data_IF_217689538256
#
_entry.id   IF_217689538256
#
_cell.length_a   1.000
_cell.length_b   1.000
_cell.length_c   1.000
_cell.angle_alpha   90.00
_cell.angle_beta   90.00
_cell.angle_gamma   90.00
#
_symmetry.space_group_name_H-M   'P 1'
#
loop_
_entity.id
_entity.type
_entity.pdbx_description
1 polymer ?
#
# COMPACT_ATOMS: atom_id res chain seq x y z
N UNK A 1 69.28 -16.01 42.87
CA UNK A 1 68.72 -14.89 41.91
C UNK A 1 68.39 -15.53 40.99
N UNK A 2 66.63 -15.39 41.26
CA UNK A 2 65.49 -15.97 41.06
C UNK A 2 65.17 -15.28 39.56
N UNK A 3 64.98 -15.83 38.38
CA UNK A 3 64.44 -15.12 37.28
C UNK A 3 63.33 -15.22 36.81
N UNK A 4 62.08 -14.46 37.30
CA UNK A 4 60.83 -14.79 37.13
C UNK A 4 60.88 -14.76 35.82
N UNK A 5 60.26 -15.91 34.97
CA UNK A 5 59.58 -15.69 33.51
C UNK A 5 58.18 -15.26 33.46
N UNK A 6 57.79 -13.98 33.09
CA UNK A 6 56.36 -13.40 32.75
C UNK A 6 56.14 -14.37 31.25
N UNK A 7 54.92 -15.22 31.44
CA UNK A 7 54.32 -15.70 30.40
C UNK A 7 53.20 -14.06 30.09
N UNK A 8 53.40 -13.73 29.13
CA UNK A 8 52.02 -13.12 28.71
C UNK A 8 51.16 -13.97 27.67
N UNK A 9 50.38 -14.51 28.24
CA UNK A 9 49.16 -15.12 27.78
C UNK A 9 48.33 -13.93 26.28
N UNK A 10 48.43 -13.53 25.53
CA UNK A 10 47.72 -12.99 24.59
C UNK A 10 46.46 -13.79 24.44
N UNK A 11 45.77 -13.43 25.09
CA UNK A 11 44.11 -13.94 25.05
C UNK A 11 43.69 -13.10 23.53
N UNK A 12 43.84 -13.27 22.07
CA UNK A 12 43.33 -12.66 21.04
C UNK A 12 41.85 -13.69 21.07
N UNK A 13 41.11 -12.61 21.70
CA UNK A 13 39.59 -12.84 21.49
C UNK A 13 39.24 -12.55 19.71
N UNK A 14 39.35 -13.54 19.27
CA UNK A 14 38.93 -13.59 17.76
C UNK A 14 37.42 -13.71 18.54
N UNK A 15 36.70 -12.39 18.22
CA UNK A 15 35.35 -11.76 17.67
C UNK A 15 35.42 -12.53 16.62
N UNK A 16 34.83 -13.61 16.27
CA UNK A 16 34.36 -13.95 15.35
C UNK A 16 33.27 -13.35 14.67
N UNK A 17 33.56 -12.30 13.90
CA UNK A 17 32.14 -11.58 13.64
C UNK A 17 31.79 -13.24 12.67
N UNK A 18 30.18 -13.40 13.35
CA UNK A 18 29.78 -14.51 12.87
C UNK A 18 28.40 -13.55 11.80
N UNK A 19 29.21 -13.10 10.43
CA UNK A 19 28.44 -12.76 9.00
C UNK A 19 27.09 -13.12 9.41
N UNK A 20 26.13 -12.81 10.27
CA UNK A 20 24.81 -12.75 9.53
C UNK A 20 24.53 -13.72 8.54
N UNK A 21 23.78 -14.61 8.98
CA UNK A 21 23.40 -15.58 7.43
C UNK A 21 22.22 -14.63 6.51
N UNK A 22 22.79 -15.27 4.65
CA UNK A 22 21.89 -14.61 3.90
C UNK A 22 20.10 -15.20 4.05
N UNK A 23 19.46 -14.65 3.94
CA UNK A 23 17.99 -15.50 3.71
C UNK A 23 17.42 -14.57 2.33
N UNK A 24 16.53 -15.79 1.93
CA UNK A 24 15.91 -15.67 0.94
C UNK A 24 14.61 -15.04 1.59
N UNK A 25 14.01 -13.38 1.64
CA UNK A 25 12.88 -13.06 1.61
C UNK A 25 11.81 -12.88 0.70
N UNK A 26 11.15 -13.21 0.71
CA UNK A 26 9.79 -13.76 -0.64
C UNK A 26 8.49 -13.78 0.06
N UNK A 27 7.94 -13.48 -0.74
CA UNK A 27 6.04 -14.28 -0.55
C UNK A 27 6.46 -15.77 -0.94
N UNK A 28 5.11 -16.38 -0.56
CA UNK A 28 5.27 -18.08 -0.93
C UNK A 28 4.05 -18.27 -0.61
N UNK A 29 2.92 -17.97 -0.70
CA UNK A 29 1.54 -18.34 -0.56
C UNK A 29 1.34 -19.40 -0.92
N UNK A 30 0.19 -20.30 -0.12
CA UNK A 30 -0.40 -21.46 -0.64
C UNK A 30 -1.32 -21.58 -0.74
N UNK A 31 -2.26 -22.23 -1.53
CA UNK A 31 -3.23 -22.32 -1.85
C UNK A 31 -4.24 -23.19 -0.84
N UNK A 32 -5.06 -22.05 -0.86
CA UNK A 32 -6.11 -23.05 0.19
C UNK A 32 -6.15 -22.09 1.68
N UNK A 33 -4.96 -21.63 2.16
CA UNK A 33 -4.52 -20.92 3.28
C UNK A 33 -5.33 -19.59 3.33
N UNK A 34 -5.99 -19.06 4.49
CA UNK A 34 -6.70 -17.74 5.45
C UNK A 34 -5.75 -17.03 6.15
N UNK A 35 -5.05 -15.82 5.55
CA UNK A 35 -4.88 -15.13 6.60
C UNK A 35 -5.69 -13.77 7.44
N UNK A 36 -5.34 -13.88 8.81
CA UNK A 36 -6.49 -12.61 9.34
C UNK A 36 -5.76 -11.58 9.90
N UNK A 37 -6.44 -10.61 9.51
CA UNK A 37 -5.85 -9.25 9.84
C UNK A 37 -6.78 -8.45 11.27
N UNK A 38 -6.37 -7.40 11.45
CA UNK A 38 -7.04 -5.91 12.05
C UNK A 38 -6.07 -4.78 10.84
N UNK A 39 -6.90 -4.22 10.32
CA UNK A 39 -6.46 -2.93 9.66
C UNK A 39 -7.31 -1.56 10.66
N UNK A 40 -5.80 -0.91 10.41
CA UNK A 40 -6.30 0.58 11.16
C UNK A 40 -5.51 1.57 10.20
N UNK A 41 -6.59 2.50 9.71
CA UNK A 41 -5.89 3.27 8.37
C UNK A 41 -6.42 4.92 9.02
N UNK A 42 -5.46 5.68 9.02
CA UNK A 42 -5.87 7.81 9.47
C UNK A 42 -5.33 8.17 8.02
N UNK A 43 -6.15 8.81 7.47
CA UNK A 43 -6.27 9.90 6.33
C UNK A 43 -6.53 11.13 6.36
N UNK A 44 -5.48 11.84 6.59
CA UNK A 44 -5.97 13.65 6.73
C UNK A 44 -5.24 14.18 5.76
N UNK A 45 -6.32 14.95 4.81
CA UNK A 45 -6.31 15.65 3.61
C UNK A 45 -7.15 16.58 3.56
N UNK A 46 -6.05 17.84 2.83
CA UNK A 46 -7.09 18.63 2.85
C UNK A 46 -6.75 19.18 1.26
N UNK A 47 -8.11 19.20 0.83
CA UNK A 47 -8.95 19.24 -0.19
C UNK A 47 -9.15 20.97 -1.12
N UNK A 48 -8.40 21.31 -1.54
CA UNK A 48 -8.28 22.51 -2.41
C UNK A 48 -9.00 22.56 -3.61
N UNK A 49 -10.25 23.67 -4.01
CA UNK A 49 -10.64 23.92 -5.15
C UNK A 49 -10.79 25.33 -4.86
N UNK A 50 -10.39 26.52 -6.01
CA UNK A 50 -11.18 27.51 -6.24
C UNK A 50 -10.58 28.63 -4.88
N UNK A 51 -9.35 28.44 -4.93
CA UNK A 51 -8.66 29.50 -2.87
C UNK A 51 -9.49 28.43 -1.83
N UNK A 52 -10.31 27.16 -2.21
CA UNK A 52 -10.90 27.08 -0.57
C UNK A 52 -10.14 25.79 -0.22
N UNK A 53 -10.05 25.79 1.29
CA UNK A 53 -9.30 24.57 1.39
C UNK A 53 -9.98 23.80 2.52
N UNK A 54 -10.33 22.16 2.53
CA UNK A 54 -11.74 21.77 3.17
C UNK A 54 -10.62 20.55 3.95
N UNK A 55 -10.87 20.85 4.90
CA UNK A 55 -9.84 19.72 5.84
C UNK A 55 -10.90 18.49 6.01
N UNK A 56 -10.05 17.14 5.35
CA UNK A 56 -10.87 16.30 5.75
C UNK A 56 -9.58 15.08 6.50
N UNK A 57 -10.60 14.76 7.66
CA UNK A 57 -9.89 13.40 8.30
C UNK A 57 -10.62 11.49 8.52
N UNK A 58 -10.05 10.97 7.65
CA UNK A 58 -10.87 9.62 7.43
C UNK A 58 -10.00 9.04 8.70
N UNK A 59 -10.97 7.75 9.50
CA UNK A 59 -10.26 6.68 10.67
C UNK A 59 -11.02 5.73 10.08
N UNK A 60 -10.45 5.13 9.48
CA UNK A 60 -10.96 3.53 9.16
C UNK A 60 -10.79 2.29 10.40
N UNK A 61 -11.39 1.57 10.41
CA UNK A 61 -10.55 0.08 11.10
C UNK A 61 -11.93 -0.60 10.23
N UNK A 62 -11.27 -1.96 10.20
CA UNK A 62 -11.45 -3.61 9.75
C UNK A 62 -11.23 -5.03 10.01
N UNK A 63 -11.72 -5.87 9.67
CA UNK A 63 -11.09 -7.26 9.95
C UNK A 63 -10.72 -7.25 8.61
N UNK A 64 -9.68 -8.08 8.08
CA UNK A 64 -9.07 -8.68 6.64
C UNK A 64 -8.84 -9.94 6.55
N UNK A 65 -9.63 -10.64 5.60
CA UNK A 65 -9.07 -12.17 5.82
C UNK A 65 -8.74 -12.40 4.54
N UNK A 66 -7.67 -12.82 4.29
CA UNK A 66 -6.68 -12.92 2.89
C UNK A 66 -7.18 -14.14 2.62
N UNK A 67 -7.40 -14.84 1.87
CA UNK A 67 -7.66 -16.33 1.08
C UNK A 67 -7.04 -16.15 -0.09
N UNK A 68 -5.73 -17.29 0.02
CA UNK A 68 -5.23 -17.89 -1.50
C UNK A 68 -6.00 -18.53 -2.38
N UNK A 69 -6.21 -18.07 -3.12
CA UNK A 69 -7.33 -19.61 -4.36
C UNK A 69 -6.38 -19.94 -5.11
N UNK A 70 -5.45 -19.46 -5.51
CA UNK A 70 -4.51 -20.37 -5.94
C UNK A 70 -2.99 -19.60 -6.66
N UNK A 71 -1.91 -20.19 -6.77
CA UNK A 71 -0.55 -19.54 -7.32
C UNK A 71 -0.41 -20.51 -8.28
N UNK A 72 0.53 -19.55 -9.27
CA UNK A 72 1.41 -19.67 -10.45
C UNK A 72 2.39 -19.96 -10.84
N UNK A 73 2.80 -20.54 -11.90
CA UNK A 73 4.37 -21.17 -11.99
C UNK A 73 5.37 -19.99 -11.83
N UNK A 74 4.82 -18.84 -11.62
CA UNK A 74 5.48 -17.76 -11.40
C UNK A 74 6.19 -17.31 -9.81
N UNK A 75 5.22 -17.88 -9.29
CA UNK A 75 4.85 -17.72 -7.74
C UNK A 75 4.02 -16.26 -7.66
N UNK A 76 3.34 -16.31 -8.33
CA UNK A 76 1.88 -15.11 -8.36
C UNK A 76 1.04 -15.61 -7.60
N UNK A 77 0.51 -14.86 -6.63
CA UNK A 77 -0.75 -15.56 -5.75
C UNK A 77 -2.09 -14.88 -6.41
N UNK A 78 -3.11 -15.56 -6.16
CA UNK A 78 -4.59 -14.88 -6.75
C UNK A 78 -5.00 -14.63 -5.31
N UNK A 79 -5.25 -13.86 -4.54
CA UNK A 79 -5.98 -13.42 -3.28
C UNK A 79 -7.53 -12.66 -3.27
N UNK A 80 -8.21 -14.03 -2.92
CA UNK A 80 -9.35 -12.82 -2.01
C UNK A 80 -9.69 -12.68 -0.66
N UNK A 81 -9.76 -10.91 -0.86
CA UNK A 81 -9.41 -10.16 0.25
C UNK A 81 -11.14 -9.72 0.72
N UNK A 82 -11.15 -10.95 1.87
CA UNK A 82 -12.67 -9.78 2.19
C UNK A 82 -12.33 -9.23 4.04
N UNK A 83 -13.04 -8.03 3.79
CA UNK A 83 -13.25 -6.85 4.21
C UNK A 83 -14.26 -6.87 5.18
N UNK A 84 -14.48 -6.81 6.38
CA UNK A 84 -15.61 -7.32 7.27
C UNK A 84 -15.28 -6.26 8.68
N UNK A 85 -16.51 -5.68 9.57
CA UNK A 85 -16.46 -4.91 10.64
C UNK A 85 -16.20 -3.56 10.02
N UNK A 86 -16.23 -2.94 8.94
CA UNK A 86 -15.78 -2.15 8.49
C UNK A 86 -16.10 -1.07 9.46
N UNK A 87 -15.43 0.48 9.56
CA UNK A 87 -16.30 1.34 10.36
C UNK A 87 -15.28 2.63 9.97
N UNK A 88 -16.14 3.45 9.36
CA UNK A 88 -15.65 4.82 8.92
C UNK A 88 -15.99 6.19 9.75
N UNK A 89 -15.00 6.94 10.37
CA UNK A 89 -15.14 7.99 10.80
C UNK A 89 -14.73 8.97 9.63
N UNK A 90 -15.59 9.58 9.86
CA UNK A 90 -14.91 11.05 8.16
C UNK A 90 -15.31 12.39 9.15
N UNK A 91 -14.45 13.14 9.38
CA UNK A 91 -13.91 14.89 9.89
C UNK A 91 -13.95 15.69 8.88
N UNK A 92 -15.48 16.53 8.86
CA UNK A 92 -15.01 17.48 8.13
C UNK A 92 -15.07 18.70 8.43
N UNK A 93 -14.59 20.04 8.30
CA UNK A 93 -14.73 21.21 9.33
C UNK A 93 -15.45 21.25 10.78
N UNK A 94 -14.73 20.11 11.29
CA UNK A 94 -14.81 19.53 12.91
C UNK A 94 -16.06 18.94 13.12
N UNK A 95 -16.95 18.50 11.94
CA UNK A 95 -17.75 17.48 12.65
C UNK A 95 -17.38 16.36 11.88
N UNK A 96 -17.89 15.06 12.56
CA UNK A 96 -17.42 13.53 12.91
C UNK A 96 -18.50 12.95 12.52
N UNK A 97 -18.68 11.96 11.43
CA UNK A 97 -19.69 11.17 10.76
C UNK A 97 -19.27 10.14 10.98
N UNK A 98 -20.03 8.98 11.79
CA UNK A 98 -19.23 7.56 11.59
C UNK A 98 -20.14 6.87 11.45
N UNK A 99 -19.98 5.90 10.14
CA UNK A 99 -20.59 4.64 9.32
C UNK A 99 -19.85 3.48 9.86
N UNK A 100 -20.54 2.55 9.84
CA UNK A 100 -20.01 1.43 9.95
C UNK A 100 -21.33 0.47 9.27
N UNK A 101 -20.54 -0.61 8.44
CA UNK A 101 -20.47 -1.75 7.61
C UNK A 101 -20.77 -3.17 8.34
N UNK A 102 -21.67 -3.91 8.42
CA UNK A 102 -21.25 -5.10 8.44
C UNK A 102 -21.02 -6.44 7.68
N UNK A 103 -21.74 -5.52 5.93
CA UNK A 103 -21.55 -6.53 4.71
C UNK A 103 -20.04 -6.50 4.65
N UNK A 104 -19.63 -7.57 4.10
CA UNK A 104 -18.43 -8.07 3.83
C UNK A 104 -17.99 -7.07 2.54
N UNK A 105 -17.03 -6.82 1.84
CA UNK A 105 -16.41 -6.31 0.83
C UNK A 105 -15.57 -7.11 0.15
N UNK A 106 -15.58 -7.72 -1.01
CA UNK A 106 -14.33 -8.56 -1.14
C UNK A 106 -13.67 -8.17 -2.54
N UNK A 107 -12.60 -7.94 -2.25
CA UNK A 107 -11.30 -7.67 -3.57
C UNK A 107 -10.23 -8.86 -4.29
N UNK A 108 -10.43 -8.73 -5.38
CA UNK A 108 -9.89 -9.74 -5.82
C UNK A 108 -8.44 -8.99 -6.18
N UNK A 109 -6.99 -9.65 -5.89
CA UNK A 109 -6.02 -8.93 -5.87
C UNK A 109 -4.71 -10.46 -6.38
N UNK A 110 -3.58 -9.70 -7.30
CA UNK A 110 -2.95 -10.91 -7.42
C UNK A 110 -1.67 -10.13 -7.45
N UNK A 111 -0.83 -10.84 -6.69
CA UNK A 111 0.39 -10.48 -5.90
C UNK A 111 1.45 -11.33 -6.16
N UNK A 112 2.86 -10.84 -6.82
CA UNK A 112 3.63 -11.96 -6.83
C UNK A 112 5.02 -11.78 -5.97
N UNK A 113 5.53 -12.59 -5.92
CA UNK A 113 6.31 -13.65 -4.64
C UNK A 113 7.55 -12.27 -4.30
N UNK A 114 7.79 -11.20 -5.30
CA UNK A 114 8.49 -10.07 -4.43
C UNK A 114 7.02 -9.09 -3.72
N UNK A 115 6.09 -9.24 -3.44
CA UNK A 115 5.36 -8.20 -2.79
C UNK A 115 4.86 -7.55 -3.90
N UNK A 116 5.22 -7.26 -5.42
CA UNK A 116 4.28 -6.29 -6.01
C UNK A 116 3.24 -6.95 -6.52
N UNK A 117 1.94 -5.50 -6.61
CA UNK A 117 0.30 -5.84 -6.69
C UNK A 117 0.83 -6.16 -8.27
N UNK A 118 -0.03 -7.43 -8.76
CA UNK A 118 0.27 -7.25 -10.30
C UNK A 118 -1.15 -7.27 -10.92
N UNK A 119 -2.65 -7.24 -10.41
CA UNK A 119 -4.03 -6.70 -10.31
C UNK A 119 -4.95 -6.78 -9.20
N UNK A 120 -5.63 -5.73 -9.56
CA UNK A 120 -6.90 -5.66 -8.44
C UNK A 120 -7.88 -5.99 -9.39
N UNK A 121 -9.00 -7.22 -9.19
CA UNK A 121 -10.75 -7.27 -9.41
C UNK A 121 -10.60 -7.98 -10.64
N UNK A 122 -9.14 -8.69 -11.11
CA UNK A 122 -8.72 -8.87 -12.14
C UNK A 122 -8.59 -7.97 -13.59
N UNK A 123 -8.46 -6.91 -13.01
CA UNK A 123 -7.53 -5.56 -13.99
C UNK A 123 -6.08 -5.17 -13.39
N UNK A 124 -5.13 -4.96 -13.98
CA UNK A 124 -4.33 -4.08 -13.79
C UNK A 124 -4.38 -2.80 -13.09
N UNK A 125 -4.44 -2.60 -11.97
CA UNK A 125 -4.58 -1.31 -11.42
C UNK A 125 -6.26 -0.62 -11.78
N UNK A 126 -7.44 -1.16 -11.90
CA UNK A 126 -8.56 -0.56 -12.32
C UNK A 126 -9.55 -0.36 -10.71
N UNK A 127 -10.38 0.68 -11.07
CA UNK A 127 -11.77 0.62 -10.32
C UNK A 127 -11.57 2.04 -9.29
N UNK A 128 -10.54 3.58 -9.66
CA UNK A 128 -10.76 4.56 -8.78
C UNK A 128 -9.38 4.04 -7.32
N UNK A 129 -8.98 2.75 -7.39
CA UNK A 129 -7.93 2.82 -6.34
C UNK A 129 -6.77 3.38 -7.30
N UNK A 130 -6.39 4.57 -6.79
CA UNK A 130 -4.37 5.46 -7.21
C UNK A 130 -4.12 4.62 -6.59
N UNK A 131 -2.54 4.50 -6.58
CA UNK A 131 -1.46 3.83 -5.84
C UNK A 131 -1.37 5.20 -4.77
N UNK A 132 -1.30 4.25 -3.78
CA UNK A 132 -1.19 5.55 -2.32
C UNK A 132 -2.62 5.99 -2.08
N UNK A 133 -3.60 5.82 -2.93
CA UNK A 133 -4.94 6.25 -2.37
C UNK A 133 -5.79 5.38 -2.25
N UNK A 134 -5.54 4.36 -2.14
CA UNK A 134 -6.62 2.94 -1.90
C UNK A 134 -7.10 3.23 -0.27
N UNK A 135 -8.35 3.10 -0.23
CA UNK A 135 -9.53 3.27 1.02
C UNK A 135 -9.98 1.79 0.92
N UNK A 136 -9.32 1.14 0.64
CA UNK A 136 -10.31 -0.20 -0.44
C UNK A 136 -9.32 -1.76 -0.10
N UNK A 137 -7.73 -1.35 -0.19
CA UNK A 137 -7.11 -2.81 -0.38
C UNK A 137 -5.60 -2.41 0.39
N UNK A 138 -5.45 -1.30 1.23
CA UNK A 138 -4.10 -0.93 1.79
C UNK A 138 -3.54 -1.86 3.08
N UNK A 139 -4.16 -2.72 3.12
CA UNK A 139 -3.63 -3.66 3.97
C UNK A 139 -2.37 -4.51 3.25
N UNK A 140 -2.48 -4.96 2.28
CA UNK A 140 -1.00 -5.51 1.43
C UNK A 140 0.49 -4.65 0.87
N UNK A 141 0.13 -3.37 1.42
CA UNK A 141 0.93 -2.77 1.10
C UNK A 141 2.25 -3.18 1.60
N UNK A 142 2.84 -4.53 1.07
CA UNK A 142 4.12 -4.95 1.74
C UNK A 142 5.34 -4.26 1.10
N UNK A 143 6.56 -4.41 1.76
CA UNK A 143 7.69 -3.88 1.00
C UNK A 143 7.45 -5.00 -0.15
N UNK A 144 8.19 -3.75 -1.03
CA UNK A 144 9.13 -4.88 -2.34
C UNK A 144 10.34 -5.64 -1.99
N UNK A 145 10.11 -6.84 -2.21
CA UNK A 145 10.91 -7.64 -1.45
C UNK A 145 12.46 -7.89 -2.21
N UNK A 146 13.88 -8.26 -1.96
CA UNK A 146 14.97 -8.78 -3.26
C UNK A 146 14.72 -9.76 -3.94
N UNK A 147 15.17 -10.25 -4.86
CA UNK A 147 15.39 -11.14 -6.10
C UNK A 147 16.13 -12.08 -5.23
N UNK A 148 16.85 -11.85 -4.62
CA UNK A 148 18.40 -12.39 -4.15
C UNK A 148 18.80 -12.21 -2.50
N UNK A 149 18.96 -13.56 -2.02
CA UNK A 149 19.34 -13.59 -0.68
C UNK A 149 20.18 -12.39 -0.27
N UNK A 150 19.80 -12.18 1.16
CA UNK A 150 20.42 -10.71 1.99
C UNK A 150 20.56 -11.20 3.04
N UNK A 151 21.06 -10.24 3.95
CA UNK A 151 21.44 -9.88 5.67
C UNK A 151 21.21 -8.89 6.27
N UNK A 152 20.74 -8.89 7.55
CA UNK A 152 20.52 -7.57 7.97
C UNK A 152 21.62 -6.56 7.50
N UNK A 153 21.20 -5.26 7.17
CA UNK A 153 22.10 -4.20 6.99
C UNK A 153 22.05 -3.82 5.32
N UNK A 154 21.43 -5.07 4.66
CA UNK A 154 21.35 -5.09 3.07
C UNK A 154 20.83 -4.19 2.76
N UNK A 155 20.55 -3.86 1.49
CA UNK A 155 20.09 -2.95 0.81
C UNK A 155 19.66 -2.88 -1.06
N UNK A 156 18.50 -3.01 -1.64
CA UNK A 156 17.92 -2.62 -2.50
C UNK A 156 17.06 -1.66 -3.33
N UNK A 157 17.01 -1.45 -4.64
CA UNK A 157 16.22 -0.60 -5.22
C UNK A 157 15.46 -1.57 -6.01
N UNK A 158 14.06 -0.89 -6.49
CA UNK A 158 13.35 -1.22 -7.29
C UNK A 158 12.53 -0.16 -8.05
N UNK A 159 12.36 -0.32 -9.13
CA UNK A 159 11.94 1.11 -10.09
C UNK A 159 11.30 -0.18 -11.14
N UNK A 160 9.97 0.73 -11.47
CA UNK A 160 9.01 0.06 -12.17
C UNK A 160 7.92 0.95 -12.77
N UNK A 161 7.45 0.99 -14.34
CA UNK A 161 6.02 1.35 -14.44
C UNK A 161 4.78 0.73 -14.30
N UNK A 162 4.03 1.38 -13.84
CA UNK A 162 2.53 0.50 -13.84
C UNK A 162 1.72 0.90 -14.73
N UNK A 163 1.20 0.62 -15.74
CA UNK A 163 0.44 0.48 -16.67
C UNK A 163 -0.98 1.08 -16.40
N UNK A 164 -2.16 1.65 -15.93
CA UNK A 164 -3.13 2.12 -15.75
C UNK A 164 -4.03 1.11 -16.99
N UNK A 165 -4.83 0.41 -16.68
CA UNK A 165 -6.20 -0.27 -17.75
C UNK A 165 -7.29 0.86 -17.59
N UNK A 166 -7.45 1.18 -16.53
CA UNK A 166 -9.05 2.09 -16.49
C UNK A 166 -8.16 3.26 -17.22
N UNK A 167 -7.51 4.17 -18.43
CA UNK A 167 -7.17 4.89 -18.74
C UNK A 167 -5.68 5.13 -19.45
N UNK A 168 -5.34 6.02 -19.76
CA UNK A 168 -4.18 6.50 -20.71
C UNK A 168 -2.74 7.05 -19.63
N UNK A 169 -1.94 6.83 -19.58
CA UNK A 169 -0.82 7.38 -18.32
C UNK A 169 -0.27 6.40 -17.98
N UNK A 170 0.59 6.95 -16.85
CA UNK A 170 1.78 5.90 -16.32
C UNK A 170 1.90 5.99 -14.85
N UNK A 171 2.24 5.38 -13.77
CA UNK A 171 2.65 4.81 -12.44
C UNK A 171 3.66 4.70 -12.49
N UNK A 172 5.06 5.84 -11.99
CA UNK A 172 5.88 5.31 -12.26
C UNK A 172 6.40 5.28 -10.23
N UNK A 173 7.06 3.92 -9.82
CA UNK A 173 7.20 3.73 -8.41
C UNK A 173 8.45 2.88 -8.34
N UNK A 174 9.38 3.92 -7.51
CA UNK A 174 10.67 4.03 -7.31
C UNK A 174 10.26 3.24 -5.40
N UNK A 175 11.52 2.11 -5.15
CA UNK A 175 11.52 1.88 -4.01
C UNK A 175 12.66 1.69 -3.66
N UNK A 176 13.40 2.22 -2.22
CA UNK A 176 14.84 2.13 -1.72
C UNK A 176 14.37 1.11 0.14
N UNK A 177 14.96 0.14 -0.43
CA UNK A 177 14.81 -0.83 1.11
C UNK A 177 15.92 -1.60 1.37
N UNK A 178 15.29 -1.98 2.53
CA UNK A 178 16.56 -2.32 3.81
C UNK A 178 15.90 -3.37 4.53
N UNK A 179 16.31 -4.86 4.61
CA UNK A 179 16.06 -5.74 5.76
C UNK A 179 16.94 -5.10 6.72
N UNK A 180 16.49 -4.46 7.52
CA UNK A 180 16.74 -3.67 8.88
C UNK A 180 17.37 -4.58 9.69
N UNK A 181 16.22 -5.88 10.34
CA UNK A 181 16.76 -7.34 11.51
C UNK A 181 16.11 -7.63 11.30
N UNK A 182 16.71 -9.06 12.05
CA UNK A 182 15.48 -10.06 13.01
C UNK A 182 15.03 -9.56 14.07
N UNK A 183 13.78 -10.38 13.88
CA UNK A 183 12.65 -10.13 15.08
C UNK A 183 11.39 -11.10 15.48
N UNK A 184 11.57 -11.29 16.59
CA UNK A 184 10.07 -12.49 16.85
C UNK A 184 9.31 -12.14 16.87
N UNK A 185 8.05 -12.07 16.05
CA UNK A 185 6.72 -10.89 16.42
C UNK A 185 5.72 -12.24 16.50
N UNK A 186 4.84 -11.84 17.20
CA UNK A 186 3.86 -12.97 18.04
C UNK A 186 4.50 -14.31 17.74
N UNK A 187 5.23 -14.50 18.73
CA UNK A 187 6.07 -15.59 18.20
C UNK A 187 6.96 -16.36 17.23
N UNK A 188 6.63 -15.33 16.37
CA UNK A 188 7.26 -16.12 14.92
C UNK A 188 8.62 -15.30 14.24
N UNK A 189 9.54 -15.78 13.60
CA UNK A 189 11.10 -15.29 13.93
C UNK A 189 10.41 -14.45 11.76
N UNK A 190 10.93 -13.03 12.34
CA UNK A 190 10.35 -12.46 10.94
C UNK A 190 11.86 -11.89 10.33
N UNK A 191 11.86 -11.47 9.03
CA UNK A 191 12.30 -10.49 8.80
C UNK A 191 11.72 -8.75 8.66
N UNK A 192 12.63 -8.05 9.68
CA UNK A 192 11.67 -6.14 9.13
C UNK A 192 12.40 -5.58 8.05
N UNK A 193 11.98 -5.67 7.29
CA UNK A 193 12.08 -5.06 5.88
C UNK A 193 11.30 -3.40 6.40
N UNK A 194 12.49 -2.35 5.88
CA UNK A 194 11.95 -1.52 5.88
C UNK A 194 12.14 -0.42 4.49
N UNK A 195 10.74 0.13 4.01
CA UNK A 195 10.86 0.82 2.28
C UNK A 195 10.38 2.48 2.25
N UNK A 196 11.31 2.71 1.55
CA UNK A 196 11.25 4.16 1.16
C UNK A 196 10.70 3.97 -0.17
N UNK A 197 9.04 4.44 -0.17
CA UNK A 197 8.51 4.72 -1.72
C UNK A 197 8.38 5.73 -2.29
N UNK A 198 8.44 5.82 -3.56
CA UNK A 198 7.94 7.15 -3.90
C UNK A 198 6.99 6.83 -5.22
N UNK A 199 6.26 6.95 -5.25
CA UNK A 199 5.29 7.02 -6.10
C UNK A 199 4.55 7.92 -7.08
N UNK A 200 4.75 8.28 -8.56
CA UNK A 200 4.61 9.72 -9.27
C UNK A 200 3.45 9.00 -10.11
N UNK A 201 2.38 9.74 -10.35
CA UNK A 201 1.00 9.18 -11.30
C UNK A 201 0.81 10.44 -12.08
N UNK A 202 0.69 10.43 -13.39
CA UNK A 202 0.34 10.99 -14.54
C UNK A 202 -1.02 10.28 -15.27
N UNK A 203 -2.34 9.88 -14.72
CA UNK A 203 -3.27 9.36 -15.12
C UNK A 203 -4.37 9.79 -15.80
N UNK A 204 -5.06 9.82 -16.72
CA UNK A 204 -6.45 10.35 -17.44
C UNK A 204 -7.32 8.70 -17.54
N UNK A 205 -7.95 9.16 -16.68
CA UNK A 205 -9.34 7.94 -16.57
C UNK A 205 -10.87 8.55 -16.95
N UNK A 206 -11.05 7.72 -18.24
CA UNK A 206 -12.37 8.01 -19.15
C UNK A 206 -13.53 7.39 -18.20
N UNK A 207 -14.46 7.91 -17.67
CA UNK A 207 -15.58 7.93 -16.97
C UNK A 207 -17.01 7.71 -17.61
N UNK A 208 -16.52 7.54 -19.11
CA UNK A 208 -17.76 6.88 -19.53
C UNK A 208 -17.52 5.11 -20.09
N UNK A 209 -16.19 4.54 -19.83
CA UNK A 209 -16.04 3.47 -19.58
C UNK A 209 -16.53 2.71 -18.37
N UNK A 210 -16.75 3.62 -17.10
CA UNK A 210 -16.95 3.23 -15.78
C UNK A 210 -18.94 3.50 -15.55
N UNK A 211 -19.52 3.95 -16.12
CA UNK A 211 -20.47 3.80 -16.24
C UNK A 211 -21.32 3.17 -16.11
N UNK A 212 -21.10 1.72 -16.55
CA UNK A 212 -21.51 0.69 -17.05
C UNK A 212 -21.34 -0.43 -15.57
N UNK A 213 -20.52 -0.03 -14.53
CA UNK A 213 -20.24 -0.81 -13.53
C UNK A 213 -21.01 -0.33 -12.13
N UNK A 214 -22.45 -0.85 -11.73
CA UNK A 214 -22.46 -0.56 -10.64
C UNK A 214 -22.19 -1.33 -9.46
N UNK A 215 -21.51 -0.44 -8.47
CA UNK A 215 -21.27 -0.87 -7.21
C UNK A 215 -19.72 -0.37 -6.27
N UNK A 216 -19.13 0.77 -7.26
CA UNK A 216 -18.47 1.31 -6.27
C UNK A 216 -19.18 2.63 -5.48
N UNK A 217 -18.42 3.41 -4.69
CA UNK A 217 -18.21 4.31 -3.89
C UNK A 217 -18.49 5.45 -4.88
N UNK A 218 -19.68 6.29 -5.07
CA UNK A 218 -19.88 7.31 -6.14
C UNK A 218 -19.14 8.49 -5.60
N UNK A 219 -17.57 8.67 -5.57
CA UNK A 219 -17.23 10.27 -4.91
C UNK A 219 -18.05 11.28 -5.58
N UNK A 220 -18.79 11.16 -6.28
CA UNK A 220 -19.40 12.17 -7.35
C UNK A 220 -21.13 12.11 -7.12
N UNK A 221 -21.76 13.17 -6.58
CA UNK A 221 -23.44 13.01 -6.73
C UNK A 221 -23.80 12.54 -8.19
N UNK A 222 -24.55 11.75 -8.16
CA UNK A 222 -24.99 10.74 -8.94
C UNK A 222 -26.20 11.84 -9.86
N UNK A 223 -26.56 13.25 -9.79
CA UNK A 223 -27.41 13.79 -10.09
C UNK A 223 -27.32 14.52 -11.89
N UNK A 224 -27.78 13.88 -12.64
CA UNK A 224 -27.55 14.21 -14.03
C UNK A 224 -27.13 13.91 -15.14
N UNK A 225 -26.97 14.03 -16.14
CA UNK A 225 -26.23 13.53 -17.19
C UNK A 225 -24.62 14.49 -16.89
N UNK A 226 -23.66 13.16 -16.88
CA UNK A 226 -22.53 13.23 -16.67
C UNK A 226 -21.87 13.99 -17.84
N UNK A 227 -21.73 15.67 -17.43
CA UNK A 227 -21.11 16.89 -17.29
C UNK A 227 -19.29 16.05 -18.03
N UNK A 228 -19.09 15.16 -16.58
CA UNK A 228 -18.02 14.97 -16.53
C UNK A 228 -17.31 13.43 -17.35
N UNK A 229 -16.55 13.85 -18.64
CA UNK A 229 -16.15 12.84 -19.56
C UNK A 229 -14.99 11.82 -18.76
N UNK A 230 -14.65 12.51 -17.69
CA UNK A 230 -12.98 11.81 -17.09
C UNK A 230 -12.53 12.52 -16.27
N UNK A 231 -11.21 11.92 -15.83
CA UNK A 231 -10.41 12.83 -14.57
C UNK A 231 -8.84 12.60 -14.68
N UNK A 232 -8.32 13.67 -14.92
CA UNK A 232 -6.81 13.63 -14.93
C UNK A 232 -6.30 13.82 -13.75
N UNK A 233 -5.22 12.76 -13.03
CA UNK A 233 -4.82 12.71 -11.60
C UNK A 233 -2.98 13.35 -12.35
N UNK A 234 -2.85 14.07 -11.53
CA UNK A 234 -1.24 14.41 -11.78
C UNK A 234 -0.71 14.44 -9.85
N UNK A 235 0.08 13.84 -9.77
CA UNK A 235 0.94 14.17 -8.04
C UNK A 235 1.64 12.90 -8.06
N UNK A 236 2.67 13.03 -6.57
CA UNK A 236 3.45 12.19 -6.23
C UNK A 236 2.99 12.11 -4.32
N UNK A 237 3.28 10.73 -4.21
CA UNK A 237 3.44 9.98 -3.32
C UNK A 237 4.09 9.03 -2.91
N UNK A 238 4.50 9.67 -1.58
CA UNK A 238 5.89 9.03 -0.25
C UNK A 238 5.24 8.48 0.81
N UNK A 239 6.25 7.32 0.73
CA UNK A 239 5.83 6.59 2.28
C UNK A 239 7.16 5.55 2.32
N UNK A 240 6.87 5.69 3.69
CA UNK A 240 7.87 4.71 4.56
C UNK A 240 7.18 3.59 5.43
N UNK A 241 7.39 2.31 4.77
CA UNK A 241 6.85 1.06 5.27
C UNK A 241 7.54 0.35 6.14
N UNK A 242 7.20 -0.21 7.31
CA UNK A 242 7.50 -1.43 7.83
C UNK A 242 6.96 -2.40 7.60
N UNK A 243 7.40 -3.93 6.84
CA UNK A 243 7.17 -5.20 6.82
C UNK A 243 7.48 -5.97 7.69
N UNK A 244 6.92 -6.97 8.66
CA UNK A 244 7.70 -8.16 9.32
C UNK A 244 6.97 -9.13 8.38
N UNK A 245 8.33 -9.75 8.05
CA UNK A 245 7.97 -11.13 6.96
C UNK A 245 8.47 -12.10 7.56
N UNK A 246 7.38 -13.56 7.69
CA UNK A 246 7.65 -14.78 8.37
C UNK A 246 8.64 -15.33 7.41
N UNK A 247 10.06 -15.80 7.84
CA UNK A 247 10.85 -16.60 7.19
C UNK A 247 11.04 -18.03 7.37
N UNK A 248 9.40 -18.97 8.07
CA UNK A 248 9.27 -20.13 7.88
C UNK A 248 8.01 -20.17 6.87
N UNK A 249 6.76 -19.34 6.95
CA UNK A 249 5.65 -19.31 6.00
C UNK A 249 6.14 -18.22 4.95
N UNK A 250 6.81 -17.53 4.72
CA UNK A 250 6.88 -16.51 3.62
C UNK A 250 5.71 -15.56 4.03
N UNK A 251 5.18 -14.88 4.62
CA UNK A 251 3.95 -14.52 4.47
C UNK A 251 4.55 -13.00 5.17
N UNK A 252 3.77 -11.81 4.87
CA UNK A 252 3.47 -10.62 5.70
C UNK A 252 2.73 -11.24 7.36
N UNK A 253 3.90 -10.55 8.04
CA UNK A 253 3.20 -10.74 9.93
C UNK A 253 2.42 -9.35 10.10
N UNK A 254 2.63 -8.52 9.83
CA UNK A 254 2.18 -6.91 10.20
C UNK A 254 2.82 -6.10 9.32
N UNK A 255 2.06 -5.31 9.23
CA UNK A 255 2.76 -3.80 8.70
C UNK A 255 2.54 -2.27 8.89
N UNK A 256 3.33 -1.65 8.84
CA UNK A 256 3.14 -0.57 9.30
C UNK A 256 3.30 0.69 8.25
N UNK A 257 2.85 1.56 8.10
CA UNK A 257 3.13 2.34 7.07
C UNK A 257 2.65 3.87 7.32
N UNK A 258 3.65 5.12 6.50
CA UNK A 258 3.00 6.07 7.10
C UNK A 258 3.59 7.14 5.38
N UNK A 259 2.98 8.16 5.13
CA UNK A 259 3.20 8.64 4.05
C UNK A 259 2.13 9.72 3.63
N UNK A 260 2.94 10.75 2.61
CA UNK A 260 2.29 11.87 2.48
C UNK A 260 1.72 11.26 0.64
N UNK A 261 0.84 12.69 0.37
CA UNK A 261 0.26 12.60 -1.14
C UNK A 261 0.12 14.31 -0.83
N UNK A 262 0.80 14.21 -2.62
CA UNK A 262 0.59 15.66 -2.98
C UNK A 262 0.24 15.64 -4.43
N UNK A 263 -1.49 15.84 -4.86
CA UNK A 263 -1.96 15.12 -6.17
C UNK A 263 -2.35 16.41 -6.72
N UNK A 264 -2.72 16.75 -7.75
CA UNK A 264 -3.59 17.26 -8.53
C UNK A 264 -4.83 16.40 -9.59
N UNK A 265 -5.92 16.71 -9.33
CA UNK A 265 -7.36 16.09 -9.90
C UNK A 265 -7.56 17.47 -10.59
N UNK A 266 -7.89 17.19 -12.45
CA UNK A 266 -8.54 17.96 -12.87
C UNK A 266 -10.36 17.18 -13.99
N UNK A 267 -11.18 17.75 -13.34
CA UNK A 267 -12.09 17.51 -14.16
C UNK A 267 -12.47 17.62 -15.77
N UNK A 268 -12.20 16.38 -16.44
CA UNK A 268 -12.73 16.29 -18.36
C UNK A 268 -13.76 16.37 -18.05
N UNK A 269 -14.38 17.76 -18.80
CA UNK A 269 -15.68 18.09 -19.44
C UNK A 269 -16.21 18.03 -20.43
N UNK A 270 -17.41 17.12 -20.59
CA UNK A 270 -18.35 17.03 -22.37
C UNK A 270 -18.02 18.49 -22.49
N UNK A 271 -17.68 18.73 -23.92
CA UNK A 271 -17.93 19.91 -25.04
C UNK A 271 -19.14 19.93 -25.09
N UNK A 272 -19.60 21.94 -24.21
CA UNK A 272 -20.49 22.17 -24.49
C UNK A 272 -21.49 21.55 -23.63
N UNK A 273 -21.27 21.33 -21.93
CA UNK A 273 -21.84 21.02 -20.75
C UNK A 273 -21.98 22.40 -20.49
N UNK A 274 -22.34 22.55 -19.65
CA UNK A 274 -22.48 23.60 -18.25
C UNK A 274 -21.36 22.75 -17.25
N UNK A 275 -20.37 23.62 -16.92
CA UNK A 275 -19.63 23.46 -16.03
C UNK A 275 -20.71 23.68 -14.30
N UNK A 276 -20.10 23.19 -13.64
CA UNK A 276 -20.89 22.89 -12.61
C UNK A 276 -20.78 24.11 -11.91
N UNK A 277 -21.58 24.69 -11.48
CA UNK A 277 -20.56 25.86 -10.42
C UNK A 277 -19.70 25.61 -9.38
N UNK A 278 -18.36 25.72 -8.87
CA UNK A 278 -17.64 25.75 -8.29
C UNK A 278 -16.64 24.19 -8.48
N UNK A 279 -16.86 23.83 -9.58
CA UNK A 279 -15.77 22.52 -9.46
C UNK A 279 -14.88 22.74 -11.28
N UNK A 280 -15.58 24.15 -11.72
CA UNK A 280 -14.63 24.25 -13.13
C UNK A 280 -12.65 24.61 -12.85
N UNK A 281 -12.03 23.73 -12.42
CA UNK A 281 -10.33 24.06 -11.84
C UNK A 281 -10.22 22.98 -11.60
N UNK A 282 -8.41 22.98 -11.40
CA UNK A 282 -8.02 21.52 -10.74
C UNK A 282 -8.22 21.76 -8.92
N UNK A 283 -8.22 20.11 -8.55
CA UNK A 283 -8.15 20.20 -7.25
C UNK A 283 -7.42 19.63 -6.54
N UNK A 284 -6.74 20.33 -5.39
CA UNK A 284 -5.72 19.66 -4.93
C UNK A 284 -5.70 18.68 -4.15
N UNK A 285 -5.11 17.83 -3.34
CA UNK A 285 -5.36 16.44 -2.58
C UNK A 285 -3.63 16.74 -1.78
N UNK A 286 -3.71 17.37 -0.94
CA UNK A 286 -2.50 17.15 0.23
C UNK A 286 -2.65 16.44 1.36
N UNK A 287 -1.69 15.92 1.87
CA UNK A 287 -2.35 14.92 3.15
C UNK A 287 -1.53 14.28 3.68
N UNK A 288 -1.55 13.10 4.86
CA UNK A 288 -0.52 12.59 5.60
C UNK A 288 -1.47 11.12 5.17
N UNK A 289 -1.34 9.92 5.34
CA UNK A 289 -1.60 8.40 5.57
C UNK A 289 -0.89 7.99 6.68
N UNK A 290 -1.55 7.07 7.67
CA UNK A 290 -1.17 5.88 8.20
C UNK A 290 -1.76 5.16 8.12
N UNK A 291 -0.74 3.99 8.36
CA UNK A 291 -1.47 2.58 8.13
C UNK A 291 -1.06 1.42 8.95
N UNK A 292 -1.88 0.50 9.26
CA UNK A 292 -1.45 -0.31 10.52
C UNK A 292 -1.86 -1.58 10.13
N UNK A 293 -1.45 -2.54 10.11
CA UNK A 293 -1.94 -4.12 9.57
C UNK A 293 -1.18 -5.16 10.68
N UNK A 294 -2.11 -5.60 11.23
CA UNK A 294 -1.40 -6.48 12.49
C UNK A 294 -2.91 -7.68 12.37
N UNK A 295 -2.16 -9.19 13.25
CA UNK A 295 -3.11 -10.41 13.09
C UNK A 295 -3.71 -10.03 14.49
N UNK A 296 -4.75 -10.64 13.84
CA UNK A 296 -6.45 -10.63 14.21
C UNK A 296 -6.12 -11.88 14.90
#
# INVERSE_FOLDING_TARGET
MRRLALLAAFLIAACGSFGAEAHTISLAYKPGDTYRYSLHAVLKYAVGAQGLSIPIELDLSAKEAIKVKSVDSSGTADLQIDLTDLTVKTTTNGVTNTTTTTTSTTVEMKVGSDGRIVSVNGETFSNGSLPGFNGSGGGLVSAILPDKPVKPGDTWTKDYDQTSPAGTGTVHVTSKNKYARDETTNNVSTAVVQSDVVTTVDLTVDLSAMAGQSGGPSLFPSTGPSAVKGISIKGTSTSTITSWIDFGAHRVVKTHSTGNVDATLTLNMTPGSAATPGLTGPISFKGTQTLDMNPA
#
